data_IF_696222108572
#
_entry.id   IF_696222108572
#
_cell.length_a   1.000
_cell.length_b   1.000
_cell.length_c   1.000
_cell.angle_alpha   90.00
_cell.angle_beta   90.00
_cell.angle_gamma   90.00
#
_symmetry.space_group_name_H-M   'P 1'
#
loop_
_entity.id
_entity.type
_entity.pdbx_description
1 polymer ?
#
# COMPACT_ATOMS: atom_id res chain seq x y z
N UNK A 1 20.99 0.65 22.61
CA UNK A 1 21.76 0.10 22.01
C UNK A 1 22.74 -0.79 21.98
N UNK A 2 22.42 -2.05 21.26
CA UNK A 2 23.87 -3.18 21.39
C UNK A 2 24.49 -2.79 20.26
N UNK A 3 26.04 -3.51 20.12
CA UNK A 3 26.40 -3.49 18.96
C UNK A 3 27.32 -5.29 18.57
N UNK A 4 26.92 -5.82 17.80
CA UNK A 4 28.29 -6.78 17.56
C UNK A 4 28.73 -6.53 15.76
N UNK A 5 30.11 -6.55 16.27
CA UNK A 5 31.28 -6.61 15.13
C UNK A 5 31.57 -7.95 15.11
N UNK A 6 31.40 -8.67 14.27
CA UNK A 6 31.91 -9.90 13.74
C UNK A 6 32.90 -9.83 12.24
N UNK A 7 33.86 -10.42 11.88
CA UNK A 7 34.54 -10.83 10.75
C UNK A 7 33.66 -11.92 10.12
N UNK A 8 33.25 -11.36 8.50
CA UNK A 8 32.78 -11.81 7.38
C UNK A 8 32.76 -13.44 7.15
N UNK A 9 33.93 -13.70 7.27
CA UNK A 9 34.74 -14.95 6.78
C UNK A 9 34.63 -16.07 7.75
N UNK A 10 35.31 -15.41 9.18
CA UNK A 10 35.75 -16.59 10.15
C UNK A 10 34.26 -16.55 11.22
N UNK A 11 33.69 -15.32 11.12
CA UNK A 11 32.40 -15.21 12.16
C UNK A 11 32.64 -14.58 13.61
N UNK A 12 34.20 -14.84 13.58
CA UNK A 12 34.84 -13.96 14.94
C UNK A 12 34.10 -12.42 15.95
N UNK A 13 34.45 -12.33 16.74
CA UNK A 13 34.01 -11.38 17.29
C UNK A 13 34.93 -10.35 17.61
N UNK A 14 34.89 -9.09 16.61
CA UNK A 14 35.81 -8.40 16.65
C UNK A 14 35.35 -7.63 17.98
N UNK A 15 34.69 -6.69 18.51
CA UNK A 15 33.93 -6.05 19.18
C UNK A 15 32.46 -6.32 19.55
N UNK A 16 32.53 -6.11 21.03
CA UNK A 16 30.72 -6.65 21.40
C UNK A 16 30.22 -5.33 22.33
N UNK A 17 29.16 -4.77 22.46
CA UNK A 17 28.47 -4.01 23.43
C UNK A 17 27.03 -4.40 23.36
N UNK A 18 26.93 -4.97 24.74
CA UNK A 18 25.31 -5.05 25.18
C UNK A 18 24.68 -6.24 23.92
N UNK A 19 25.57 -6.89 23.43
CA UNK A 19 25.08 -7.76 22.37
C UNK A 19 24.22 -8.68 22.19
N UNK A 20 24.19 -9.56 23.57
CA UNK A 20 22.80 -10.02 23.93
C UNK A 20 21.40 -9.40 24.54
N UNK A 21 21.56 -8.38 24.75
CA UNK A 21 20.52 -7.67 25.13
C UNK A 21 19.46 -7.73 24.13
N UNK A 22 18.19 -7.73 24.50
CA UNK A 22 16.53 -8.09 24.04
C UNK A 22 16.56 -6.58 23.61
N UNK A 23 16.43 -6.12 22.32
CA UNK A 23 15.91 -5.04 21.75
C UNK A 23 15.15 -4.96 20.46
N UNK A 24 14.22 -4.08 20.69
CA UNK A 24 12.94 -4.30 19.57
C UNK A 24 14.05 -4.41 17.94
N UNK A 25 13.42 -5.03 16.74
CA UNK A 25 14.90 -4.88 15.71
C UNK A 25 13.97 -3.71 15.02
N UNK A 26 13.00 -3.58 15.21
CA UNK A 26 12.27 -2.35 14.33
C UNK A 26 12.15 -2.95 12.58
N UNK A 27 12.81 -2.10 11.88
CA UNK A 27 12.52 -2.37 10.49
C UNK A 27 14.08 -3.39 10.15
N UNK A 28 14.94 -4.10 10.84
CA UNK A 28 15.71 -5.03 10.69
C UNK A 28 14.96 -6.34 10.41
N UNK A 29 13.81 -6.45 10.98
CA UNK A 29 12.97 -7.56 11.29
C UNK A 29 12.82 -7.53 9.47
N UNK A 30 12.79 -6.89 8.97
CA UNK A 30 12.69 -6.93 7.76
C UNK A 30 13.82 -7.97 6.90
N UNK A 31 14.76 -7.76 7.08
CA UNK A 31 15.59 -8.70 6.13
C UNK A 31 15.53 -10.14 6.53
N UNK A 32 15.04 -10.42 7.94
CA UNK A 32 14.96 -12.13 8.22
C UNK A 32 13.59 -12.41 7.44
N UNK A 33 12.55 -11.48 7.18
CA UNK A 33 11.18 -11.77 6.76
C UNK A 33 12.09 -11.64 5.34
N UNK A 34 12.55 -11.28 4.26
CA UNK A 34 12.42 -11.41 2.80
C UNK A 34 13.69 -12.54 2.62
N UNK A 35 15.08 -12.39 3.68
CA UNK A 35 15.89 -13.34 3.51
C UNK A 35 14.56 -15.21 3.96
N UNK A 36 13.85 -15.14 4.69
CA UNK A 36 13.33 -16.51 4.52
C UNK A 36 12.40 -16.64 3.55
N UNK A 37 11.68 -15.19 2.84
CA UNK A 37 10.68 -15.45 1.41
C UNK A 37 11.45 -15.76 0.13
N UNK A 38 13.20 -15.65 0.18
CA UNK A 38 13.95 -15.83 -1.03
C UNK A 38 14.16 -17.58 -0.46
N UNK A 39 14.83 -18.25 0.34
CA UNK A 39 15.05 -18.73 0.93
C UNK A 39 13.59 -20.45 0.45
N UNK A 40 12.76 -19.64 0.27
CA UNK A 40 11.20 -20.71 0.54
C UNK A 40 10.73 -20.46 -1.09
N UNK A 41 11.39 -19.57 -1.76
CA UNK A 41 10.76 -19.67 -3.17
C UNK A 41 11.52 -19.33 -3.61
N UNK A 42 12.81 -19.01 -3.39
CA UNK A 42 13.78 -18.33 -4.50
C UNK A 42 13.64 -16.87 -4.92
N UNK A 43 14.87 -16.44 -5.70
CA UNK A 43 14.75 -15.26 -6.16
C UNK A 43 14.20 -14.93 -7.58
N UNK A 44 13.42 -15.76 -8.06
CA UNK A 44 13.15 -15.73 -9.55
C UNK A 44 11.48 -15.47 -9.32
N UNK A 45 10.79 -15.82 -8.16
CA UNK A 45 9.38 -15.86 -7.90
C UNK A 45 8.71 -14.66 -8.04
N UNK A 46 7.42 -15.02 -8.76
CA UNK A 46 6.70 -14.06 -9.59
C UNK A 46 5.56 -14.16 -8.42
N UNK A 47 5.05 -12.89 -8.30
CA UNK A 47 3.19 -12.79 -7.60
C UNK A 47 2.82 -12.63 -9.01
N UNK A 48 1.43 -12.96 -9.26
CA UNK A 48 0.84 -12.78 -10.76
C UNK A 48 -0.66 -12.49 -10.20
N UNK A 49 -1.19 -11.48 -10.48
CA UNK A 49 -2.22 -10.54 -10.94
C UNK A 49 -3.49 -11.15 -11.97
N UNK A 50 -3.74 -12.25 -12.12
CA UNK A 50 -4.48 -12.78 -12.84
C UNK A 50 -6.08 -11.74 -13.32
N UNK A 51 -6.41 -11.89 -14.82
CA UNK A 51 -6.98 -10.84 -14.85
C UNK A 51 -8.38 -11.75 -15.54
N UNK A 52 -9.40 -12.42 -15.02
CA UNK A 52 -10.12 -13.72 -15.65
C UNK A 52 -11.33 -12.64 -15.91
N UNK A 53 -12.60 -13.26 -16.34
CA UNK A 53 -13.83 -13.07 -16.80
C UNK A 53 -14.86 -14.33 -16.30
N UNK A 54 -16.14 -13.69 -16.07
CA UNK A 54 -17.59 -14.83 -16.04
C UNK A 54 -17.92 -14.19 -17.29
N UNK A 55 -19.03 -15.59 -17.44
CA UNK A 55 -19.96 -15.09 -19.01
C UNK A 55 -19.18 -15.56 -20.26
N UNK A 56 -19.83 -14.77 -21.29
CA UNK A 56 -18.91 -14.99 -22.80
C UNK A 56 -18.56 -13.96 -23.30
N UNK A 57 -18.06 -13.94 -24.61
CA UNK A 57 -17.47 -12.87 -25.59
C UNK A 57 -18.25 -12.94 -27.05
N UNK A 58 -19.05 -11.91 -27.26
CA UNK A 58 -19.45 -12.15 -28.45
C UNK A 58 -19.25 -10.77 -29.29
N UNK A 59 -19.32 -10.58 -30.21
CA UNK A 59 -19.09 -9.39 -31.25
C UNK A 59 -17.88 -7.83 -30.18
N UNK A 60 -16.76 -8.96 -29.48
CA UNK A 60 -15.98 -7.94 -28.39
C UNK A 60 -16.76 -7.56 -27.72
N UNK A 61 -18.18 -8.05 -27.08
CA UNK A 61 -18.59 -7.71 -26.23
C UNK A 61 -18.75 -8.67 -24.86
N UNK A 62 -18.25 -9.04 -23.84
CA UNK A 62 -18.47 -9.28 -22.77
C UNK A 62 -19.39 -8.77 -22.36
N UNK A 63 -20.71 -10.32 -21.97
CA UNK A 63 -21.10 -10.17 -21.74
C UNK A 63 -21.52 -11.37 -20.17
N UNK A 64 -20.84 -10.52 -19.26
CA UNK A 64 -20.30 -10.86 -17.99
C UNK A 64 -20.02 -9.88 -17.37
N UNK A 65 -18.48 -10.43 -16.06
CA UNK A 65 -18.07 -9.38 -15.43
C UNK A 65 -16.73 -9.88 -15.54
N UNK A 66 -15.63 -8.77 -15.47
CA UNK A 66 -14.41 -9.20 -15.64
C UNK A 66 -13.95 -8.72 -13.88
N UNK A 67 -12.50 -9.58 -13.86
CA UNK A 67 -12.18 -9.73 -12.05
C UNK A 67 -10.87 -9.39 -11.97
N UNK A 68 -10.41 -8.48 -11.65
CA UNK A 68 -8.85 -8.29 -11.48
C UNK A 68 -8.69 -8.87 -9.99
N UNK A 69 -7.98 -9.83 -10.16
CA UNK A 69 -7.33 -10.50 -8.74
C UNK A 69 -6.21 -11.11 -8.33
N UNK A 70 -6.35 -9.93 -7.49
CA UNK A 70 -5.16 -9.72 -6.56
C UNK A 70 -4.42 -10.72 -5.69
N UNK A 71 -2.91 -10.90 -5.49
CA UNK A 71 -2.22 -12.20 -5.11
C UNK A 71 -1.24 -11.91 -3.86
N UNK A 72 -1.76 -10.41 -3.98
CA UNK A 72 -0.37 -9.35 -3.50
C UNK A 72 0.77 -8.88 -3.84
N UNK A 73 0.75 -8.49 -5.22
CA UNK A 73 1.58 -7.58 -5.78
C UNK A 73 1.53 -6.28 -4.75
N UNK A 74 2.86 -5.84 -4.70
CA UNK A 74 2.87 -4.49 -3.71
C UNK A 74 3.52 -3.41 -5.25
N UNK A 75 3.35 -3.73 -6.70
CA UNK A 75 4.25 -2.69 -7.45
C UNK A 75 3.14 -1.91 -7.69
N UNK A 76 2.12 -2.33 -8.13
CA UNK A 76 1.42 -1.26 -9.07
C UNK A 76 0.99 0.17 -8.68
N UNK A 77 1.30 1.01 -9.51
CA UNK A 77 1.89 2.21 -9.32
C UNK A 77 2.74 2.81 -7.95
N UNK A 78 3.21 1.89 -7.65
CA UNK A 78 4.02 1.88 -6.56
C UNK A 78 5.48 2.90 -6.65
N UNK A 79 5.35 4.20 -5.67
CA UNK A 79 6.29 5.13 -5.94
C UNK A 79 7.94 4.68 -5.56
N UNK A 80 8.50 3.42 -5.38
CA UNK A 80 9.28 2.53 -4.61
C UNK A 80 9.71 2.08 -5.84
N UNK A 81 8.67 1.20 -7.02
CA UNK A 81 9.39 0.42 -8.08
C UNK A 81 8.72 1.37 -9.23
N UNK A 82 8.52 1.94 -9.56
CA UNK A 82 8.34 2.81 -10.70
C UNK A 82 7.24 1.99 -11.54
N UNK A 83 6.34 1.65 -11.31
CA UNK A 83 5.76 0.56 -12.11
C UNK A 83 4.37 1.34 -12.33
N UNK A 84 4.54 2.06 -13.06
CA UNK A 84 3.34 3.67 -13.88
C UNK A 84 2.43 2.79 -14.70
N UNK A 85 2.05 2.77 -15.49
CA UNK A 85 0.73 2.48 -16.17
C UNK A 85 0.80 0.82 -16.68
N UNK A 86 0.88 0.76 -15.76
CA UNK A 86 -0.05 -0.95 -14.85
C UNK A 86 -1.71 -1.09 -15.68
N UNK A 87 -2.44 -0.20 -15.35
CA UNK A 87 -3.85 0.12 -15.95
C UNK A 87 -3.92 0.28 -17.58
N UNK A 88 -2.84 0.72 -18.14
CA UNK A 88 -3.00 0.57 -19.45
C UNK A 88 -2.44 -0.64 -20.38
N UNK A 89 -1.19 -1.20 -19.68
CA UNK A 89 -1.41 -2.60 -19.99
C UNK A 89 -2.41 -3.67 -19.66
N UNK A 90 -3.29 -3.22 -18.80
CA UNK A 90 -4.03 -4.37 -18.26
C UNK A 90 -5.62 -3.87 -19.41
N UNK A 91 -5.49 -2.90 -19.63
CA UNK A 91 -6.74 -2.39 -20.83
C UNK A 91 -6.57 -2.97 -22.23
N UNK A 92 -5.07 -2.97 -22.47
CA UNK A 92 -4.36 -3.47 -24.02
C UNK A 92 -4.35 -4.86 -23.42
N UNK A 93 -4.29 -5.72 -22.78
CA UNK A 93 -4.44 -7.35 -22.41
C UNK A 93 -5.74 -7.74 -22.72
N UNK A 94 -6.69 -7.20 -21.94
CA UNK A 94 -8.13 -7.16 -22.21
C UNK A 94 -8.54 -7.15 -23.48
N UNK A 95 -8.34 -6.05 -24.74
CA UNK A 95 -8.74 -5.85 -25.54
C UNK A 95 -7.94 -6.75 -26.67
N UNK A 96 -6.67 -7.10 -26.13
CA UNK A 96 -6.42 -8.46 -26.94
C UNK A 96 -7.05 -9.71 -27.00
N UNK A 97 -7.72 -9.65 -25.59
CA UNK A 97 -8.48 -11.00 -25.43
C UNK A 97 -9.93 -11.00 -26.26
N UNK A 98 -9.95 -9.53 -27.02
CA UNK A 98 -11.03 -9.55 -27.85
C UNK A 98 -12.24 -8.56 -26.94
N UNK A 99 -12.05 -8.52 -26.04
CA UNK A 99 -13.20 -7.37 -25.26
C UNK A 99 -12.92 -6.10 -25.45
N UNK A 100 -13.83 -5.59 -26.07
CA UNK A 100 -14.04 -4.12 -26.21
C UNK A 100 -15.37 -3.43 -25.57
N UNK A 101 -15.97 -4.05 -25.16
CA UNK A 101 -17.24 -4.06 -23.94
C UNK A 101 -17.22 -4.40 -22.97
N UNK A 102 -17.93 -4.16 -21.85
CA UNK A 102 -18.50 -5.20 -20.96
C UNK A 102 -19.63 -4.73 -20.67
N UNK A 103 -20.70 -5.59 -20.48
CA UNK A 103 -21.87 -4.99 -20.00
C UNK A 103 -22.46 -5.29 -18.30
N UNK A 104 -21.45 -6.32 -17.68
CA UNK A 104 -21.59 -6.15 -16.29
C UNK A 104 -20.32 -5.53 -15.47
N UNK A 105 -19.55 -5.67 -14.53
CA UNK A 105 -19.04 -4.78 -13.38
C UNK A 105 -17.72 -5.33 -13.83
N UNK A 106 -16.17 -4.19 -13.59
CA UNK A 106 -14.92 -4.78 -13.65
C UNK A 106 -14.83 -4.65 -11.69
N UNK A 107 -14.47 -6.02 -11.17
CA UNK A 107 -14.49 -6.38 -10.10
C UNK A 107 -12.84 -6.22 -9.18
N UNK A 108 -12.77 -5.74 -8.64
CA UNK A 108 -10.92 -6.04 -8.11
C UNK A 108 -11.32 -7.07 -6.59
N UNK A 109 -10.70 -7.87 -6.50
CA UNK A 109 -11.05 -9.04 -5.65
C UNK A 109 -9.68 -9.18 -5.21
N UNK A 110 -9.82 -8.94 -4.11
CA UNK A 110 -8.98 -8.96 -2.87
C UNK A 110 -9.02 -10.01 -1.57
N UNK A 111 -10.19 -10.96 -2.43
CA UNK A 111 -10.30 -12.19 -1.28
C UNK A 111 -8.96 -13.39 -0.92
N UNK A 112 -7.78 -13.08 -1.95
CA UNK A 112 -7.08 -14.00 -1.65
C UNK A 112 -6.21 -14.12 -0.14
N UNK A 113 -6.62 -13.08 0.47
CA UNK A 113 -5.81 -12.54 2.19
C UNK A 113 -7.09 -12.60 3.14
N UNK A 114 -6.70 -12.89 3.74
CA UNK A 114 -8.12 -12.75 4.77
C UNK A 114 -8.46 -11.13 5.09
N UNK A 115 -9.56 -11.09 5.78
CA UNK A 115 -9.57 -9.55 6.01
C UNK A 115 -9.42 -8.97 6.76
N UNK A 116 -8.34 -9.18 7.49
CA UNK A 116 -7.76 -8.95 8.62
C UNK A 116 -6.29 -7.59 7.80
N UNK A 117 -6.59 -6.26 7.22
CA UNK A 117 -5.49 -6.22 6.45
C UNK A 117 -4.83 -5.15 7.51
N UNK A 118 -5.25 -5.09 8.99
CA UNK A 118 -4.55 -4.08 9.83
C UNK A 118 -3.36 -5.35 11.39
N UNK A 119 -2.17 -4.59 11.33
CA UNK A 119 -1.38 -5.46 12.61
C UNK A 119 -2.14 -5.50 13.59
N UNK A 120 -2.91 -6.34 14.67
CA UNK A 120 -3.67 -5.93 16.31
C UNK A 120 -2.00 -4.92 16.62
N UNK A 121 -1.17 -5.14 16.22
CA UNK A 121 0.20 -4.60 17.32
C UNK A 121 0.05 -3.56 16.88
N UNK A 122 0.07 -2.54 15.72
CA UNK A 122 -0.13 -1.06 15.53
C UNK A 122 -0.40 -0.55 16.75
N UNK A 123 0.10 1.05 16.54
CA UNK A 123 -0.59 1.58 17.72
C UNK A 123 -1.60 2.83 16.97
N UNK A 124 -2.75 3.36 17.37
CA UNK A 124 -3.50 3.88 17.05
C UNK A 124 -3.10 5.03 16.15
N UNK A 125 -1.87 5.57 17.04
CA UNK A 125 -1.26 6.83 15.99
C UNK A 125 -0.69 5.99 15.44
N UNK A 126 -0.30 5.74 14.67
CA UNK A 126 0.22 4.75 13.59
C UNK A 126 -0.82 4.90 12.18
N UNK A 127 -2.33 5.03 12.83
CA UNK A 127 -3.08 4.46 11.75
C UNK A 127 -3.54 5.79 11.00
N UNK A 128 -3.46 5.91 9.67
CA UNK A 128 -2.94 6.83 8.77
C UNK A 128 -2.08 7.44 8.09
N UNK A 129 -0.81 7.09 8.94
CA UNK A 129 0.23 7.23 8.26
C UNK A 129 0.91 6.43 7.36
N UNK A 130 1.59 7.07 6.20
CA UNK A 130 2.27 6.24 4.92
C UNK A 130 3.04 5.05 5.01
N UNK A 131 3.39 4.78 6.19
CA UNK A 131 4.15 3.67 6.64
C UNK A 131 3.35 2.56 7.34
N UNK A 132 1.58 2.36 7.72
CA UNK A 132 1.16 1.83 8.08
C UNK A 132 -0.21 1.68 7.60
N UNK A 133 -0.19 1.40 5.96
CA UNK A 133 -1.20 0.90 5.33
C UNK A 133 -1.59 -0.32 5.37
N UNK A 134 -2.81 -0.56 5.03
CA UNK A 134 -3.08 -1.60 5.42
C UNK A 134 -2.72 -2.71 4.36
N UNK A 135 -2.76 -3.59 4.83
CA UNK A 135 -2.01 -5.18 3.33
C UNK A 135 -3.20 -5.92 2.80
N UNK A 136 -3.78 -5.92 1.80
CA UNK A 136 -4.57 -6.26 0.92
C UNK A 136 -3.77 -7.50 -0.35
N UNK A 137 -4.59 -8.08 -0.51
CA UNK A 137 -3.84 -8.72 -1.80
C UNK A 137 -4.10 -8.28 -3.29
N UNK A 138 -5.30 -6.75 -3.00
CA UNK A 138 -5.09 -5.98 -4.37
C UNK A 138 -4.80 -4.83 -3.90
N UNK A 139 -4.09 -3.88 -4.26
CA UNK A 139 -3.24 -3.48 -4.02
C UNK A 139 -2.62 -2.30 -4.90
N UNK A 140 -3.00 -0.68 -4.94
CA UNK A 140 -2.11 0.40 -5.47
C UNK A 140 -1.83 1.36 -5.00
N UNK A 141 -0.96 2.12 -5.70
CA UNK A 141 0.04 3.00 -4.91
C UNK A 141 0.06 3.23 -3.78
N UNK A 142 0.63 1.81 -3.26
CA UNK A 142 1.43 1.92 -1.90
C UNK A 142 0.39 2.03 -1.01
N UNK A 143 -1.56 1.82 -1.49
CA UNK A 143 -2.52 1.85 -0.78
C UNK A 143 -2.25 3.29 0.08
N UNK A 144 -1.66 5.09 -0.42
CA UNK A 144 -1.71 5.57 0.15
C UNK A 144 -2.26 6.78 -0.58
N UNK A 145 -2.61 7.94 -0.21
CA UNK A 145 -3.12 9.07 -0.80
C UNK A 145 -2.56 10.36 -0.65
N UNK A 146 -2.08 10.79 -1.31
CA UNK A 146 -1.67 12.36 -1.37
C UNK A 146 -3.02 13.22 -1.04
N UNK A 147 -2.73 14.01 0.34
CA UNK A 147 -3.64 14.99 0.32
C UNK A 147 -3.26 16.33 0.55
N UNK A 148 -3.73 17.50 -0.42
CA UNK A 148 -3.36 18.53 -0.78
C UNK A 148 -4.04 19.76 -0.03
N UNK A 149 -3.18 20.31 1.29
CA UNK A 149 -3.82 21.08 1.89
C UNK A 149 -3.18 22.63 1.24
N UNK A 150 -3.91 23.50 1.35
CA UNK A 150 -3.88 24.91 1.54
C UNK A 150 -4.08 25.92 2.86
N UNK A 151 -3.01 26.19 3.24
CA UNK A 151 -2.90 27.06 4.30
C UNK A 151 -3.10 28.65 3.72
N UNK A 152 -4.13 28.78 5.04
CA UNK A 152 -4.39 30.46 4.87
C UNK A 152 -3.86 31.31 5.91
N UNK A 153 -4.79 32.32 6.49
CA UNK A 153 -4.33 33.07 7.79
C UNK A 153 -4.18 32.49 9.05
N UNK A 154 -3.05 32.63 10.07
CA UNK A 154 -2.64 31.91 11.10
C UNK A 154 -4.07 32.30 12.10
N UNK A 155 -3.92 30.33 12.39
CA UNK A 155 -5.86 30.09 13.21
C UNK A 155 -7.22 29.77 12.07
N UNK A 156 -6.49 30.05 11.26
CA UNK A 156 -8.11 29.86 10.04
C UNK A 156 -7.66 27.70 10.25
N UNK A 157 -8.30 27.35 9.40
CA UNK A 157 -8.73 26.08 9.06
C UNK A 157 -7.95 25.78 7.71
N UNK A 158 -6.74 25.05 7.91
CA UNK A 158 -6.13 24.53 5.66
C UNK A 158 -7.66 24.26 4.98
N UNK A 159 -7.46 24.54 3.86
CA UNK A 159 -8.66 23.97 2.76
C UNK A 159 -7.92 22.50 2.25
N UNK A 160 -8.71 21.73 2.15
CA UNK A 160 -8.09 20.44 1.23
C UNK A 160 -8.49 20.87 -0.31
N UNK A 161 -7.37 20.88 -0.97
CA UNK A 161 -7.46 21.20 -2.46
C UNK A 161 -8.18 19.71 -3.18
N UNK A 162 -6.87 19.24 -3.19
CA UNK A 162 -7.82 17.51 -3.73
C UNK A 162 -6.77 16.58 -2.99
N UNK A 163 -7.25 15.27 -3.64
CA UNK A 163 -5.99 13.99 -3.45
C UNK A 163 -6.05 13.36 -4.52
N UNK A 164 -4.97 12.55 -4.45
CA UNK A 164 -4.13 11.67 -5.34
C UNK A 164 -3.86 10.27 -4.63
N UNK A 165 -5.07 8.71 -5.34
CA UNK A 165 -5.76 9.41 -5.78
C UNK A 165 -6.96 9.64 -5.57
N UNK A 166 -7.95 10.35 -6.38
CA UNK A 166 -9.32 10.91 -5.84
C UNK A 166 -10.33 9.36 -5.43
N UNK A 167 -10.55 9.57 -4.05
CA UNK A 167 -11.55 8.61 -3.83
C UNK A 167 -12.60 9.65 -3.02
N UNK A 168 -13.97 9.13 -4.25
CA UNK A 168 -15.04 9.95 -4.03
C UNK A 168 -15.77 9.23 -2.77
N UNK A 169 -15.81 8.31 -2.54
CA UNK A 169 -16.58 7.77 -1.02
C UNK A 169 -15.27 8.30 0.79
N UNK A 170 -14.44 9.31 0.23
CA UNK A 170 -13.62 9.44 1.95
C UNK A 170 -14.39 10.81 1.70
N UNK A 171 -14.81 10.87 2.99
CA UNK A 171 -15.39 12.29 3.80
C UNK A 171 -13.90 12.67 5.09
N UNK A 172 -13.78 13.82 4.49
CA UNK A 172 -12.93 14.61 5.30
C UNK A 172 -13.34 15.47 6.81
N UNK A 173 -13.53 15.03 8.19
CA UNK A 173 -13.59 16.17 9.04
C UNK A 173 -12.33 16.83 9.48
N UNK A 174 -12.01 18.15 8.76
CA UNK A 174 -10.81 18.69 9.35
C UNK A 174 -10.68 19.78 10.41
N UNK A 175 -9.95 19.81 11.15
CA UNK A 175 -9.46 20.80 11.91
C UNK A 175 -8.39 21.26 12.19
N UNK A 176 -7.09 20.86 11.04
CA UNK A 176 -6.16 21.42 10.79
C UNK A 176 -6.04 23.17 10.69
N UNK A 177 -5.62 23.68 11.77
CA UNK A 177 -4.95 24.89 12.12
C UNK A 177 -4.10 25.45 11.22
N UNK A 178 -3.99 26.69 10.59
CA UNK A 178 -3.21 27.55 10.31
C UNK A 178 -2.09 28.12 11.30
N UNK A 179 -0.38 27.66 11.60
CA UNK A 179 0.27 28.20 12.04
C UNK A 179 1.75 29.43 11.74
N UNK A 180 2.19 29.63 12.66
CA UNK A 180 3.24 30.59 12.12
C UNK A 180 4.23 29.84 11.92
N UNK A 181 4.49 28.32 12.16
CA UNK A 181 5.48 27.79 11.89
C UNK A 181 5.75 26.58 10.69
N UNK A 182 6.55 26.86 9.95
CA UNK A 182 6.96 26.27 8.69
C UNK A 182 7.38 25.27 8.62
N UNK A 183 6.55 23.98 9.23
CA UNK A 183 6.70 22.46 8.80
C UNK A 183 5.78 21.78 8.79
N UNK A 184 5.46 20.66 7.92
CA UNK A 184 3.91 19.88 7.94
C UNK A 184 4.42 19.06 9.59
N UNK A 185 3.17 20.17 10.13
CA UNK A 185 2.53 18.99 11.81
C UNK A 185 0.88 18.82 11.50
N UNK A 186 0.27 18.63 10.11
CA UNK A 186 -0.85 17.51 9.56
C UNK A 186 -0.83 16.52 9.58
N UNK A 187 -1.46 15.62 10.68
CA UNK A 187 -2.15 14.53 11.46
C UNK A 187 -3.20 14.06 10.86
N UNK A 188 -3.45 12.54 10.04
CA UNK A 188 -4.32 12.20 9.46
C UNK A 188 -4.82 10.80 9.78
N UNK A 189 -5.74 10.11 10.52
CA UNK A 189 -6.13 9.36 11.33
C UNK A 189 -7.23 8.86 10.79
N UNK A 190 -7.82 7.54 11.12
CA UNK A 190 -9.53 7.39 10.85
C UNK A 190 -9.84 5.99 11.20
N UNK A 191 -10.84 5.66 11.95
CA UNK A 191 -11.17 4.38 11.65
C UNK A 191 -11.40 3.12 10.54
N UNK A 192 -10.42 1.96 10.78
CA UNK A 192 -10.23 1.10 9.95
C UNK A 192 -11.43 0.93 9.22
N UNK A 193 -11.66 0.53 7.72
CA UNK A 193 -12.68 0.42 7.41
C UNK A 193 -13.93 1.35 7.00
N UNK A 194 -13.64 2.17 7.48
CA UNK A 194 -14.69 3.64 8.07
C UNK A 194 -14.25 4.53 6.60
N UNK A 195 -15.40 5.22 5.62
CA UNK A 195 -15.01 6.32 5.07
C UNK A 195 -14.70 7.83 5.56
N UNK A 196 -14.69 7.92 6.52
CA UNK A 196 -14.17 9.05 7.44
C UNK A 196 -12.97 9.13 7.79
N UNK A 197 -11.92 10.48 7.38
CA UNK A 197 -10.93 10.25 7.85
C UNK A 197 -10.68 12.14 8.77
N UNK A 198 -9.93 12.02 9.72
CA UNK A 198 -9.89 13.14 10.54
C UNK A 198 -8.35 13.42 10.18
N UNK A 199 -8.49 14.63 9.73
CA UNK A 199 -7.28 15.63 9.86
C UNK A 199 -7.15 16.71 10.79
#
# INVERSE_FOLDING_TARGET
>A
MGVLICDYHSGDTIEAYRANSVIPPASTMKLLTTATAVELWGGDYRIETPITYSGYIQDGVLHGNLYIEGRGDPTFGSRYVGYQGFLYRWAKEVRQAGIRQITGSVIGDASYFDANALNPSWLWEDAGNYYAPGIFALSYLDNTMNIVLRSGPVGSIAEVLNTTPQVPEIEFENHIRCTHISYDGAFVHGVPYSNRRYL
#
